data_IF_709233820067
#
_entry.id   IF_709233820067
#
_cell.length_a   1.000
_cell.length_b   1.000
_cell.length_c   1.000
_cell.angle_alpha   90.00
_cell.angle_beta   90.00
_cell.angle_gamma   90.00
#
_symmetry.space_group_name_H-M   'P 1'
#
loop_
_entity.id
_entity.type
_entity.pdbx_description
1 polymer ?
#
# COMPACT_ATOMS: atom_id res chain seq x y z
N UNK A 1 -29.63 9.67 5.67
CA UNK A 1 -31.06 7.95 5.87
C UNK A 1 -29.63 6.95 5.58
N UNK A 2 -29.06 6.38 6.71
CA UNK A 2 -28.21 5.39 6.00
C UNK A 2 -27.22 5.45 7.16
N UNK A 3 -26.76 6.15 7.73
CA UNK A 3 -25.88 5.63 8.45
C UNK A 3 -25.93 5.82 10.05
N UNK A 4 -25.21 5.01 10.54
CA UNK A 4 -25.71 3.92 11.50
C UNK A 4 -26.38 2.48 11.59
N UNK A 5 -26.48 1.60 10.78
CA UNK A 5 -26.45 0.38 11.15
C UNK A 5 -25.68 -0.61 12.40
N UNK A 6 -25.78 -0.63 13.35
CA UNK A 6 -24.79 -1.55 14.52
C UNK A 6 -24.28 -2.21 13.52
N UNK A 7 -23.07 -2.70 13.56
CA UNK A 7 -22.27 -4.10 13.46
C UNK A 7 -22.72 -5.05 14.15
N UNK A 8 -23.19 -6.48 13.40
CA UNK A 8 -23.95 -7.25 14.14
C UNK A 8 -22.83 -8.12 14.50
N UNK A 9 -23.12 -8.52 15.99
CA UNK A 9 -22.24 -9.38 16.99
C UNK A 9 -21.32 -10.42 15.97
N UNK A 10 -19.64 -10.69 16.33
CA UNK A 10 -18.86 -11.62 15.65
C UNK A 10 -19.55 -12.63 16.08
N UNK A 11 -19.47 -13.45 14.74
CA UNK A 11 -20.29 -14.90 14.75
C UNK A 11 -19.15 -15.96 15.73
N UNK A 12 -18.89 -16.95 15.88
CA UNK A 12 -18.03 -17.99 16.05
C UNK A 12 -17.46 -18.43 14.93
N UNK A 13 -17.88 -17.99 13.64
CA UNK A 13 -17.17 -18.58 12.21
C UNK A 13 -16.64 -17.19 12.24
N UNK A 14 -16.74 -16.03 12.34
CA UNK A 14 -15.68 -14.93 11.82
C UNK A 14 -14.63 -14.90 13.07
N UNK A 15 -14.58 -15.60 14.07
CA UNK A 15 -13.98 -15.30 14.88
C UNK A 15 -12.45 -16.57 14.44
N UNK A 16 -13.29 -17.55 13.31
CA UNK A 16 -12.13 -18.41 13.11
C UNK A 16 -11.55 -18.16 12.11
N UNK A 17 -12.51 -17.23 11.04
CA UNK A 17 -12.12 -16.67 9.66
C UNK A 17 -11.10 -15.34 9.92
N UNK A 18 -11.02 -14.46 11.00
CA UNK A 18 -10.38 -13.58 11.37
C UNK A 18 -8.98 -14.37 11.86
N UNK A 19 -8.67 -15.76 12.53
CA UNK A 19 -7.50 -16.22 12.63
C UNK A 19 -6.77 -16.46 11.88
N UNK A 20 -7.99 -17.07 10.61
CA UNK A 20 -6.99 -17.50 9.26
C UNK A 20 -6.33 -16.34 8.37
N UNK A 21 -6.91 -14.96 8.42
CA UNK A 21 -6.82 -13.91 7.90
C UNK A 21 -5.16 -13.39 8.31
N UNK A 22 -5.49 -13.13 10.13
CA UNK A 22 -3.92 -12.80 10.77
C UNK A 22 -3.33 -13.68 10.17
N UNK A 23 -3.19 -15.00 10.15
CA UNK A 23 -1.95 -15.78 9.97
C UNK A 23 -0.84 -15.43 8.41
N UNK A 24 -2.22 -15.28 7.32
CA UNK A 24 -2.18 -15.18 5.64
C UNK A 24 -1.34 -13.56 5.83
N UNK A 25 -1.86 -13.07 6.60
CA UNK A 25 -1.74 -11.60 6.63
C UNK A 25 -0.44 -11.61 7.35
N UNK A 26 -0.18 -11.94 8.37
CA UNK A 26 1.65 -12.33 8.38
C UNK A 26 2.53 -12.82 7.77
N UNK A 27 1.96 -14.02 7.14
CA UNK A 27 2.77 -13.92 6.20
C UNK A 27 3.09 -13.24 5.06
N UNK A 28 2.34 -12.63 4.29
CA UNK A 28 2.02 -11.51 2.85
C UNK A 28 2.94 -10.67 3.50
N UNK A 29 3.30 -10.20 4.87
CA UNK A 29 3.94 -8.98 6.00
C UNK A 29 5.58 -9.33 5.58
N UNK A 30 5.23 -10.67 5.84
CA UNK A 30 7.15 -11.21 6.06
C UNK A 30 7.59 -11.00 5.14
N UNK A 31 6.69 -11.60 3.90
CA UNK A 31 7.11 -11.46 2.67
C UNK A 31 7.67 -10.65 1.83
N UNK A 32 6.68 -9.44 1.58
CA UNK A 32 6.82 -7.84 1.31
C UNK A 32 8.36 -7.56 2.40
N UNK A 33 8.62 -7.86 3.58
CA UNK A 33 9.66 -7.19 4.40
C UNK A 33 10.62 -7.95 3.54
N UNK A 34 10.49 -9.09 3.37
CA UNK A 34 11.58 -9.61 2.62
C UNK A 34 12.24 -9.60 1.33
N UNK A 35 11.20 -8.72 0.44
CA UNK A 35 11.57 -8.47 -0.73
C UNK A 35 12.15 -7.01 -0.71
N UNK A 36 11.78 -6.01 0.72
CA UNK A 36 12.20 -5.16 0.99
C UNK A 36 14.08 -5.55 0.98
N UNK A 37 14.35 -6.72 1.68
CA UNK A 37 15.70 -6.95 1.92
C UNK A 37 16.33 -7.28 1.14
N UNK A 38 15.81 -7.81 -0.67
CA UNK A 38 16.09 -8.50 -1.44
C UNK A 38 16.44 -7.17 -1.95
N UNK A 39 15.40 -5.95 -1.92
CA UNK A 39 15.87 -4.58 -2.92
C UNK A 39 17.31 -3.97 -2.12
N UNK A 40 17.35 -3.93 -1.02
CA UNK A 40 18.41 -3.22 -0.53
C UNK A 40 19.91 -4.31 -1.13
N UNK A 41 19.81 -5.45 -1.13
CA UNK A 41 20.99 -6.11 -1.28
C UNK A 41 21.14 -6.16 -3.07
N UNK A 42 20.24 -5.99 -3.75
CA UNK A 42 20.47 -5.25 -5.12
C UNK A 42 20.62 -3.57 -5.26
N UNK A 43 20.31 -2.71 -4.29
CA UNK A 43 20.87 -1.42 -4.43
C UNK A 43 22.24 -1.59 -3.83
N UNK A 44 22.74 -2.42 -2.73
CA UNK A 44 24.08 -2.55 -2.66
C UNK A 44 25.09 -2.81 -3.55
N UNK A 45 24.84 -2.76 -4.62
CA UNK A 45 25.42 -3.63 -6.37
C UNK A 45 26.19 -1.78 -6.82
N UNK A 46 25.27 -0.28 -6.09
CA UNK A 46 25.69 0.63 -6.90
C UNK A 46 25.62 1.62 -5.75
N UNK A 47 25.04 1.64 -4.55
CA UNK A 47 25.32 2.69 -3.21
C UNK A 47 26.22 1.98 -2.33
N UNK A 48 26.77 2.61 -1.40
CA UNK A 48 27.23 2.67 -0.39
C UNK A 48 26.23 2.11 0.87
N UNK A 49 26.45 1.20 1.66
CA UNK A 49 25.77 0.70 2.66
C UNK A 49 24.81 1.65 3.94
N UNK A 50 25.59 3.19 3.80
CA UNK A 50 24.96 4.11 4.69
C UNK A 50 23.56 4.53 3.65
N UNK A 51 23.90 4.83 2.31
CA UNK A 51 23.10 5.26 1.51
C UNK A 51 21.57 4.25 1.38
N UNK A 52 21.86 2.19 1.08
CA UNK A 52 21.47 1.73 1.46
C UNK A 52 20.14 1.87 2.71
N UNK A 53 21.34 1.72 3.84
CA UNK A 53 20.18 1.26 4.81
C UNK A 53 19.51 3.35 5.37
N UNK A 54 19.27 4.01 4.52
CA UNK A 54 18.46 5.21 4.24
C UNK A 54 17.48 4.95 3.83
N UNK A 55 17.65 4.26 2.43
CA UNK A 55 16.63 3.79 1.59
C UNK A 55 15.86 2.81 2.08
N UNK A 56 16.67 1.86 2.80
CA UNK A 56 15.68 0.61 3.45
C UNK A 56 14.75 1.17 4.56
N UNK A 57 15.17 2.44 5.47
CA UNK A 57 14.73 2.98 6.73
C UNK A 57 13.55 3.44 6.17
N UNK A 58 13.47 4.30 4.71
CA UNK A 58 12.23 5.10 4.58
C UNK A 58 10.81 4.32 3.85
N UNK A 59 11.62 2.91 2.93
CA UNK A 59 10.72 1.72 2.37
C UNK A 59 10.17 1.07 3.51
N UNK A 60 11.43 0.66 4.90
CA UNK A 60 10.43 -0.03 6.03
C UNK A 60 9.26 0.98 6.57
N UNK A 61 9.47 2.09 6.81
CA UNK A 61 9.03 2.81 7.45
C UNK A 61 7.49 3.12 6.75
N UNK A 62 7.52 3.13 5.29
CA UNK A 62 6.06 3.15 4.57
C UNK A 62 5.53 1.68 4.43
N UNK A 63 6.07 0.91 4.29
CA UNK A 63 5.93 -0.69 4.72
C UNK A 63 5.00 -0.51 5.91
N UNK A 64 5.43 -0.22 6.97
CA UNK A 64 5.40 -0.76 8.06
C UNK A 64 3.66 0.24 8.33
N UNK A 65 3.53 1.22 7.65
CA UNK A 65 2.66 2.59 7.62
C UNK A 65 1.22 1.51 6.90
N UNK A 66 1.74 0.98 5.30
CA UNK A 66 0.72 -0.04 5.12
C UNK A 66 0.26 -1.47 5.68
N UNK A 67 1.45 -1.63 6.52
CA UNK A 67 1.09 -3.26 7.21
C UNK A 67 0.20 -3.02 8.43
N UNK A 68 0.46 -2.27 9.16
CA UNK A 68 -0.38 -1.46 9.95
C UNK A 68 -1.96 -1.29 9.85
N UNK A 69 -1.57 -0.53 8.54
CA UNK A 69 -3.17 0.01 7.71
C UNK A 69 -3.53 -1.08 7.66
N UNK A 70 -3.41 -2.33 6.65
CA UNK A 70 -4.16 -3.11 6.40
C UNK A 70 -4.52 -4.36 7.82
N UNK A 71 -3.58 -4.37 8.73
CA UNK A 71 -3.78 -5.13 10.07
C UNK A 71 -5.30 -4.70 10.86
N UNK A 72 -5.15 -3.49 10.93
CA UNK A 72 -6.35 -2.79 11.55
C UNK A 72 -7.52 -3.04 11.01
N UNK A 73 -7.64 -3.29 9.39
CA UNK A 73 -8.67 -3.20 8.06
C UNK A 73 -9.25 -4.78 8.26
N UNK A 74 -8.79 -5.84 8.38
CA UNK A 74 -8.80 -7.07 8.32
C UNK A 74 -9.97 -7.35 8.62
N UNK A 75 -10.85 -6.81 9.54
CA UNK A 75 -12.23 -6.50 9.99
C UNK A 75 -13.14 -6.70 9.22
N UNK A 76 -12.83 -5.79 7.75
CA UNK A 76 -13.33 -5.52 6.55
C UNK A 76 -13.31 -6.49 5.41
N UNK A 77 -12.73 -7.16 5.50
CA UNK A 77 -12.56 -8.65 4.76
C UNK A 77 -13.73 -9.52 4.43
N UNK A 78 -14.62 -8.57 3.94
CA UNK A 78 -16.29 -9.04 3.53
C UNK A 78 -16.35 -8.40 2.22
N UNK A 79 -17.61 -8.64 1.46
CA UNK A 79 -17.96 -8.24 0.81
C UNK A 79 -19.58 -7.23 0.66
N UNK A 80 -19.38 -6.38 0.14
CA UNK A 80 -20.66 -5.19 0.39
C UNK A 80 -21.59 -5.95 0.32
N UNK A 81 -22.71 -5.44 1.70
CA UNK A 81 -23.87 -6.14 1.49
C UNK A 81 -23.59 -7.12 2.97
N UNK A 82 -22.82 -7.80 2.44
CA UNK A 82 -22.89 -9.18 3.40
C UNK A 82 -22.34 -8.89 4.75
N UNK A 83 -22.84 -9.69 5.41
CA UNK A 83 -22.36 -9.62 7.35
C UNK A 83 -21.05 -10.84 7.68
N UNK A 84 -20.94 -11.55 6.96
CA UNK A 84 -19.70 -13.17 7.30
C UNK A 84 -18.07 -12.37 6.30
N UNK A 85 -17.05 -12.42 7.53
CA UNK A 85 -15.75 -12.56 7.04
C UNK A 85 -15.68 -13.45 5.84
N UNK A 86 -14.78 -13.29 5.18
CA UNK A 86 -13.84 -14.15 4.28
C UNK A 86 -12.60 -14.42 4.33
N UNK A 87 -12.50 -15.64 5.37
CA UNK A 87 -10.86 -16.42 5.82
C UNK A 87 -9.81 -16.22 4.48
N UNK A 88 -10.22 -15.61 3.31
CA UNK A 88 -9.48 -15.33 2.36
C UNK A 88 -8.97 -14.17 1.86
N UNK A 89 -7.87 -13.16 1.66
CA UNK A 89 -7.63 -12.14 1.19
C UNK A 89 -7.91 -12.22 -0.18
N UNK A 90 -8.26 -13.18 -0.80
CA UNK A 90 -8.74 -13.33 -2.66
C UNK A 90 -7.33 -12.67 -3.64
N UNK A 91 -7.31 -13.34 -4.56
CA UNK A 91 -6.35 -12.58 -5.53
C UNK A 91 -6.21 -10.95 -5.78
N UNK A 92 -7.53 -10.14 -5.89
CA UNK A 92 -7.57 -8.89 -6.38
C UNK A 92 -6.62 -8.04 -4.88
N UNK A 93 -6.97 -8.61 -3.37
CA UNK A 93 -6.29 -7.56 -2.68
C UNK A 93 -4.49 -8.53 -2.46
N UNK A 94 -4.40 -9.13 -2.94
CA UNK A 94 -3.04 -10.16 -2.95
C UNK A 94 -1.98 -9.15 -4.11
N UNK A 95 -3.00 -8.75 -5.30
CA UNK A 95 -2.18 -8.18 -6.30
C UNK A 95 -1.88 -6.44 -5.78
N UNK A 96 -3.05 -5.95 -5.32
CA UNK A 96 -2.54 -4.59 -4.01
C UNK A 96 -1.89 -4.20 -3.55
N UNK A 97 -1.51 -5.84 -2.61
CA UNK A 97 -0.44 -6.07 -1.48
C UNK A 97 1.00 -5.68 -1.92
N UNK A 98 0.67 -6.64 -3.21
CA UNK A 98 1.98 -6.77 -3.96
C UNK A 98 2.63 -5.40 -4.59
N UNK A 99 1.65 -4.75 -5.26
CA UNK A 99 1.77 -3.44 -5.27
C UNK A 99 2.22 -2.37 -4.51
N UNK A 100 1.93 -2.17 -3.04
CA UNK A 100 1.91 -1.75 -2.01
C UNK A 100 3.41 -1.81 -1.58
N UNK A 101 4.15 -3.55 -1.59
CA UNK A 101 5.37 -3.18 -1.45
C UNK A 101 6.29 -2.32 -2.67
N UNK A 102 6.04 -2.15 -4.00
CA UNK A 102 6.93 -2.05 -4.58
C UNK A 102 6.58 -0.14 -4.47
N UNK A 103 5.56 0.44 -4.14
CA UNK A 103 5.36 1.38 -3.97
C UNK A 103 6.42 1.31 -2.68
N UNK A 104 6.68 0.87 -1.39
CA UNK A 104 7.41 1.43 -0.21
C UNK A 104 8.61 0.96 -1.06
N UNK A 105 9.21 0.24 -1.52
CA UNK A 105 10.43 0.52 -2.38
C UNK A 105 10.75 1.58 -2.93
N UNK A 106 9.93 2.31 -3.86
CA UNK A 106 9.92 3.41 -4.82
C UNK A 106 9.72 4.43 -4.00
N UNK A 107 9.26 4.59 -2.39
CA UNK A 107 9.63 5.88 -1.42
C UNK A 107 10.83 6.04 -1.20
N UNK A 108 11.85 4.88 -0.93
CA UNK A 108 13.12 5.04 -0.40
C UNK A 108 13.80 5.63 -1.38
N UNK A 109 13.73 6.10 -2.70
CA UNK A 109 14.40 6.40 -3.76
C UNK A 109 14.44 7.75 -3.30
N UNK A 110 13.23 8.53 -2.39
CA UNK A 110 13.27 9.68 -1.94
C UNK A 110 14.57 10.35 -1.29
N UNK A 111 15.34 9.66 -0.47
CA UNK A 111 16.65 9.97 0.45
C UNK A 111 17.72 9.61 -0.61
N UNK A 112 17.29 8.68 -1.83
CA UNK A 112 18.98 9.07 -2.76
C UNK A 112 19.14 9.69 -3.69
N UNK A 113 20.61 9.92 -3.84
CA UNK A 113 20.61 10.68 -5.42
C UNK A 113 20.34 10.04 -6.93
N UNK A 114 20.35 10.25 -7.57
CA UNK A 114 20.38 9.62 -8.80
C UNK A 114 20.85 8.59 -8.77
N UNK A 115 20.29 7.16 -9.14
CA UNK A 115 21.07 5.90 -9.01
C UNK A 115 22.16 5.61 -10.58
N UNK A 116 23.20 4.96 -10.22
CA UNK A 116 23.88 4.99 -11.48
C UNK A 116 23.25 3.77 -12.25
N UNK A 117 24.19 4.11 -13.50
CA UNK A 117 24.18 2.97 -14.81
C UNK A 117 22.64 2.01 -14.65
N UNK A 118 22.76 0.90 -14.72
CA UNK A 118 21.26 0.21 -14.84
C UNK A 118 19.92 0.53 -14.06
N UNK A 119 20.87 0.87 -12.43
CA UNK A 119 19.59 1.21 -11.18
C UNK A 119 19.07 2.35 -11.30
N UNK A 120 19.26 2.76 -12.64
CA UNK A 120 18.66 4.14 -12.82
C UNK A 120 17.35 4.65 -13.47
N UNK A 121 17.05 3.00 -14.21
CA UNK A 121 15.72 2.58 -14.01
C UNK A 121 14.58 1.92 -13.24
N UNK A 122 14.87 1.88 -11.86
CA UNK A 122 14.23 1.16 -11.00
C UNK A 122 13.00 1.67 -10.34
N UNK A 123 13.32 3.20 -9.77
CA UNK A 123 12.30 4.09 -9.70
C UNK A 123 10.83 3.68 -10.58
N UNK A 124 11.75 4.25 -12.24
CA UNK A 124 10.42 3.96 -12.94
C UNK A 124 9.83 2.71 -13.38
N UNK A 125 10.31 1.54 -12.95
CA UNK A 125 10.20 0.14 -13.45
C UNK A 125 9.49 0.05 -12.06
N UNK A 126 9.84 0.25 -10.89
CA UNK A 126 8.69 0.05 -9.88
C UNK A 126 7.47 0.94 -9.87
N UNK A 127 7.86 1.73 -10.13
CA UNK A 127 6.65 3.06 -10.63
C UNK A 127 5.66 2.17 -11.83
N UNK A 128 6.01 2.17 -12.82
CA UNK A 128 4.76 1.68 -14.37
C UNK A 128 4.75 0.13 -13.87
N UNK A 129 5.80 -0.72 -12.83
CA UNK A 129 4.71 -2.14 -12.26
C UNK A 129 3.57 -1.64 -11.47
N UNK A 130 3.70 -1.04 -10.60
CA UNK A 130 2.33 -1.06 -9.83
C UNK A 130 1.63 -0.35 -10.31
N UNK A 131 1.49 0.85 -11.46
CA UNK A 131 0.57 1.14 -12.07
C UNK A 131 0.05 0.26 -12.72
N UNK A 132 0.87 -0.49 -13.46
CA UNK A 132 0.11 -1.77 -14.13
C UNK A 132 -0.89 -2.54 -13.87
N UNK A 133 -0.27 -3.37 -12.22
CA UNK A 133 -0.62 -4.17 -11.27
C UNK A 133 -2.04 -3.54 -10.64
N UNK A 134 -2.27 -2.25 -10.69
CA UNK A 134 -3.13 -1.12 -9.98
C UNK A 134 -4.88 -1.56 -11.16
N UNK A 135 -4.26 -1.59 -12.26
CA UNK A 135 -5.60 -1.65 -13.51
C UNK A 135 -5.93 -3.23 -13.15
N UNK A 136 -4.99 -4.28 -13.06
CA UNK A 136 -5.56 -5.57 -12.58
C UNK A 136 -5.83 -6.34 -11.66
N UNK A 137 -6.36 -5.23 -10.56
CA UNK A 137 -6.48 -5.98 -9.01
C UNK A 137 -7.92 -5.77 -8.56
N UNK A 138 -8.90 -4.70 -9.86
CA UNK A 138 -10.03 -4.45 -10.03
C UNK A 138 -10.64 -5.38 -11.05
N UNK A 139 -9.76 -6.10 -11.83
CA UNK A 139 -10.43 -6.58 -12.69
C UNK A 139 -10.42 -8.41 -11.97
N UNK A 140 -9.18 -9.02 -11.03
CA UNK A 140 -9.19 -9.85 -10.22
C UNK A 140 -10.12 -10.08 -9.46
N UNK A 141 -10.40 -8.92 -8.56
CA UNK A 141 -11.26 -9.00 -7.75
C UNK A 141 -12.82 -9.10 -8.56
N UNK A 142 -13.09 -8.77 -9.33
CA UNK A 142 -14.54 -8.61 -10.42
C UNK A 142 -14.87 -10.26 -11.03
N UNK A 143 -13.87 -10.63 -11.67
CA UNK A 143 -13.76 -12.44 -11.77
C UNK A 143 -13.72 -13.55 -10.91
N UNK A 144 -12.88 -13.34 -10.01
CA UNK A 144 -13.22 -13.92 -8.52
C UNK A 144 -14.11 -13.61 -7.81
N UNK A 145 -15.50 -12.42 -7.66
CA UNK A 145 -16.16 -12.61 -7.26
C UNK A 145 -15.52 -12.01 -5.80
N UNK A 146 -14.64 -11.57 -5.52
CA UNK A 146 -14.08 -11.37 -4.25
C UNK A 146 -14.02 -9.91 -3.78
N UNK A 147 -14.28 -8.96 -4.62
CA UNK A 147 -14.81 -7.45 -3.99
C UNK A 147 -14.88 -7.63 -2.63
N UNK A 148 -14.06 -6.93 -1.71
CA UNK A 148 -14.14 -6.50 -0.41
C UNK A 148 -14.37 -4.97 -0.11
N UNK A 149 -14.92 -4.60 1.18
CA UNK A 149 -14.74 -3.51 1.91
C UNK A 149 -13.40 -3.37 2.15
N UNK A 150 -12.78 -4.34 2.67
CA UNK A 150 -10.53 -4.28 2.86
C UNK A 150 -10.15 -3.36 1.74
N UNK A 151 -10.81 -4.79 0.39
CA UNK A 151 -9.97 -4.02 -1.01
C UNK A 151 -10.21 -2.57 -1.06
N UNK A 152 -11.44 -2.45 -1.09
CA UNK A 152 -11.72 -0.73 -1.91
C UNK A 152 -10.88 0.28 -0.99
N UNK A 153 -10.78 -0.39 0.95
CA UNK A 153 -9.84 0.64 1.48
C UNK A 153 -8.70 0.33 1.25
N UNK A 154 -7.64 -0.22 0.67
CA UNK A 154 -6.48 -0.58 0.68
C UNK A 154 -6.43 0.21 -0.50
N UNK A 155 -7.18 0.02 -1.64
CA UNK A 155 -7.17 0.29 -3.20
C UNK A 155 -7.09 1.90 -3.17
N UNK A 156 -7.87 2.44 -2.40
CA UNK A 156 -7.94 4.16 -2.73
C UNK A 156 -6.43 4.65 -1.45
N UNK A 157 -6.19 3.86 -0.52
CA UNK A 157 -5.25 4.28 0.06
C UNK A 157 -3.99 4.13 -0.42
N UNK A 158 -3.89 3.21 -1.32
CA UNK A 158 -2.85 2.73 -2.44
C UNK A 158 -2.25 3.75 -3.21
N UNK A 159 -3.61 3.58 -4.01
CA UNK A 159 -3.39 5.08 -5.01
C UNK A 159 -2.69 6.24 -4.26
N UNK A 160 -3.19 6.73 -3.53
CA UNK A 160 -2.73 7.71 -3.07
C UNK A 160 -1.63 7.80 -2.39
N UNK A 161 -1.07 7.35 -1.47
CA UNK A 161 0.30 7.03 -1.14
C UNK A 161 1.42 6.74 -2.52
N UNK A 162 0.60 6.24 -3.42
CA UNK A 162 1.96 5.82 -4.82
C UNK A 162 1.48 7.37 -5.57
N UNK A 163 0.17 7.72 -5.90
CA UNK A 163 0.37 9.40 -6.31
C UNK A 163 1.47 10.32 -5.49
N UNK A 164 1.16 9.91 -4.09
CA UNK A 164 2.33 11.25 -3.04
C UNK A 164 3.93 10.62 -3.37
N UNK A 165 4.09 9.66 -3.34
CA UNK A 165 5.73 8.80 -3.43
C UNK A 165 5.99 9.52 -4.49
N UNK A 166 5.35 8.29 -5.72
CA UNK A 166 5.44 8.91 -6.88
C UNK A 166 6.25 10.57 -7.56
N UNK A 167 5.10 11.32 -7.34
CA UNK A 167 5.24 12.45 -7.27
C UNK A 167 6.87 13.08 -6.36
N UNK A 168 6.67 12.73 -5.29
CA UNK A 168 7.82 12.79 -4.58
C UNK A 168 9.10 11.89 -4.33
N UNK A 169 9.74 11.16 -5.52
CA UNK A 169 10.82 10.89 -5.56
C UNK A 169 10.81 11.16 -7.18
N UNK A 170 9.51 11.72 -7.99
CA UNK A 170 9.81 12.38 -9.27
C UNK A 170 10.21 13.63 -8.86
N UNK A 171 9.87 15.00 -8.06
CA UNK A 171 10.64 16.28 -7.68
C UNK A 171 12.03 15.91 -7.01
N UNK A 172 11.98 14.80 -6.14
CA UNK A 172 13.10 14.80 -5.84
C UNK A 172 14.55 14.72 -6.56
N UNK A 173 14.29 13.77 -7.54
CA UNK A 173 15.19 13.63 -8.90
C UNK A 173 15.29 14.51 -9.94
N UNK A 174 14.65 15.58 -9.57
CA UNK A 174 14.75 17.03 -10.56
C UNK A 174 13.64 17.09 -11.69
N UNK A 175 12.75 15.75 -12.07
CA UNK A 175 12.20 15.92 -13.02
C UNK A 175 10.54 16.66 -13.11
N UNK A 176 10.01 16.51 -12.30
CA UNK A 176 8.78 17.79 -11.91
C UNK A 176 9.47 19.24 -10.71
N UNK A 177 8.45 20.11 -11.24
CA UNK A 177 8.48 21.22 -10.31
C UNK A 177 7.86 21.02 -9.20
N UNK A 178 8.05 21.22 -7.89
CA UNK A 178 8.00 21.12 -6.76
C UNK A 178 5.69 21.63 -6.63
N UNK A 179 5.44 22.64 -7.06
CA UNK A 179 4.22 22.71 -7.04
C UNK A 179 3.08 21.39 -7.78
N UNK A 180 3.71 20.48 -8.07
CA UNK A 180 2.99 19.24 -8.18
C UNK A 180 2.64 18.24 -7.07
N UNK A 181 3.77 18.92 -5.88
CA UNK A 181 3.29 17.72 -4.50
C UNK A 181 2.14 18.25 -3.81
N UNK A 182 1.33 19.10 -4.45
CA UNK A 182 -0.32 19.74 -4.36
C UNK A 182 -1.09 18.37 -4.69
N UNK A 183 -0.75 17.83 -5.88
CA UNK A 183 -1.81 16.83 -5.86
C UNK A 183 -1.56 15.44 -5.37
N UNK A 184 -0.56 15.04 -4.70
CA UNK A 184 -0.11 13.51 -4.08
C UNK A 184 -0.56 14.26 -2.24
N UNK A 185 -0.59 15.21 -2.34
CA UNK A 185 -1.13 15.87 -0.48
C UNK A 185 -2.60 16.03 -0.54
N UNK A 186 -3.39 16.23 -2.12
CA UNK A 186 -4.55 17.08 -1.89
C UNK A 186 -5.52 15.58 -0.86
N UNK A 187 -5.25 14.42 -1.22
CA UNK A 187 -6.42 13.59 -0.62
C UNK A 187 -6.29 13.62 1.00
N UNK A 188 -5.26 13.46 1.48
CA UNK A 188 -4.45 13.52 2.94
C UNK A 188 -4.92 15.33 3.71
N UNK A 189 -4.85 16.35 2.86
CA UNK A 189 -5.35 17.52 3.27
C UNK A 189 -6.71 17.68 3.22
N UNK A 190 -7.66 16.78 2.41
CA UNK A 190 -9.41 17.35 2.19
C UNK A 190 -9.54 15.84 3.95
N UNK A 191 -9.30 14.73 3.63
CA UNK A 191 -9.36 13.89 5.03
C UNK A 191 -8.37 14.65 6.33
N UNK A 192 -8.06 15.34 6.79
CA UNK A 192 -7.55 16.26 7.53
C UNK A 192 -8.48 17.71 7.78
N UNK A 193 -8.90 18.20 6.61
CA UNK A 193 -10.34 18.70 6.83
C UNK A 193 -11.18 18.78 7.58
N UNK A 194 -11.66 17.41 6.76
CA UNK A 194 -12.78 16.41 7.09
C UNK A 194 -12.82 16.31 8.73
N UNK A 195 -12.16 15.84 9.13
CA UNK A 195 -11.90 15.82 10.70
C UNK A 195 -11.81 17.04 11.28
N UNK A 196 -11.49 18.01 10.99
CA UNK A 196 -11.56 19.57 11.48
C UNK A 196 -12.75 19.61 12.05
N UNK A 197 -13.43 19.63 10.32
CA UNK A 197 -14.97 19.76 10.42
C UNK A 197 -16.06 19.07 11.46
N UNK A 198 -15.88 17.67 11.52
CA UNK A 198 -15.99 16.71 12.60
C UNK A 198 -16.16 16.97 14.02
N UNK A 199 -14.58 18.03 14.24
CA UNK A 199 -14.94 18.14 15.26
C UNK A 199 -15.27 19.70 16.24
N UNK A 200 -15.28 20.51 15.18
CA UNK A 200 -16.64 21.80 15.40
C UNK A 200 -17.61 21.85 15.94
#
# INVERSE_FOLDING_TARGET
>A
MGLFMPYPPRSPDDRHALRSLRGRWALTAGLGAGSLLVGAAILLTGFDPGRVGSWLLVSSAVFGYQVIFVGLRLHLNRRQGEAHLLAALGPGNALTLARGVLLAMLAGFVVLPWPPGALAWAPAILYMTADVADYFDGYLARISRHATLLGQAIDMEFDALGLLVGLGVAIHLGQLPLAFLAFGAARYAFVFGLWILERM
#
